data_IF_196462236053
#
_entry.id   IF_196462236053
#
_cell.length_a   1.000
_cell.length_b   1.000
_cell.length_c   1.000
_cell.angle_alpha   90.00
_cell.angle_beta   90.00
_cell.angle_gamma   90.00
#
_symmetry.space_group_name_H-M   'P 1'
#
loop_
_entity.id
_entity.type
_entity.pdbx_description
1 polymer ?
#
# COMPACT_ATOMS: atom_id res chain seq x y z
N UNK A 1 -18.81 30.67 31.31
CA UNK A 1 -17.35 30.52 30.57
C UNK A 1 -17.19 29.16 29.93
N UNK A 2 -17.12 29.60 28.61
CA UNK A 2 -17.37 28.28 27.14
C UNK A 2 -15.68 28.54 27.29
N UNK A 3 -15.34 27.04 27.37
CA UNK A 3 -13.71 26.49 26.66
C UNK A 3 -13.91 26.38 25.78
N UNK A 4 -13.18 27.21 24.81
CA UNK A 4 -13.08 26.78 23.15
C UNK A 4 -12.01 25.80 23.45
N UNK A 5 -12.51 24.39 23.56
CA UNK A 5 -11.26 23.52 22.79
C UNK A 5 -10.56 24.03 21.07
N UNK A 6 -9.27 24.21 20.98
CA UNK A 6 -9.02 24.60 20.17
C UNK A 6 -8.17 23.30 19.51
N UNK A 7 -9.04 22.68 18.82
CA UNK A 7 -8.73 21.29 17.87
C UNK A 7 -7.09 22.29 17.36
N UNK A 8 -6.04 21.04 18.07
CA UNK A 8 -4.75 21.64 17.37
C UNK A 8 -4.73 20.84 16.30
N UNK A 9 -4.66 21.59 15.04
CA UNK A 9 -4.89 21.08 13.78
C UNK A 9 -3.23 20.88 13.75
N UNK A 10 -3.19 19.33 13.56
CA UNK A 10 -2.14 18.50 13.52
C UNK A 10 -1.30 19.00 12.13
N UNK A 11 -0.23 19.14 12.23
CA UNK A 11 0.86 19.92 10.77
C UNK A 11 0.75 18.29 9.83
N UNK A 12 1.04 18.18 8.61
CA UNK A 12 0.79 17.36 7.82
C UNK A 12 2.53 16.90 8.00
N UNK A 13 2.47 15.73 8.12
CA UNK A 13 3.24 14.50 8.24
C UNK A 13 4.79 14.87 6.58
N UNK A 14 4.17 15.38 5.24
CA UNK A 14 4.72 15.61 4.00
C UNK A 14 4.29 17.10 3.51
N UNK A 15 4.85 17.65 2.80
CA UNK A 15 4.46 18.66 2.49
C UNK A 15 3.10 18.41 0.75
N UNK A 16 2.52 19.43 0.47
CA UNK A 16 1.24 19.14 -0.16
C UNK A 16 1.64 18.14 -1.66
N UNK A 17 2.84 18.95 -2.24
CA UNK A 17 3.31 18.17 -3.34
C UNK A 17 3.54 16.65 -3.12
N UNK A 18 4.40 16.74 -1.99
CA UNK A 18 4.91 14.85 -2.26
C UNK A 18 3.18 13.93 -1.21
N UNK A 19 2.64 14.36 -0.78
CA UNK A 19 1.49 14.02 -0.43
C UNK A 19 0.34 13.96 -1.70
N UNK A 20 0.34 14.70 -2.45
CA UNK A 20 -0.45 14.19 -3.52
C UNK A 20 -0.34 13.43 -4.55
N UNK A 21 1.47 12.85 -4.58
CA UNK A 21 2.34 12.24 -5.49
C UNK A 21 1.67 10.72 -4.45
N UNK A 22 1.91 10.57 -3.02
CA UNK A 22 1.12 9.29 -2.71
C UNK A 22 -0.06 9.07 -2.64
N UNK A 23 -1.10 10.07 -2.84
CA UNK A 23 -2.57 9.83 -2.73
C UNK A 23 -2.82 9.43 -4.38
N UNK A 24 -1.66 10.13 -5.42
CA UNK A 24 -2.23 9.59 -6.85
C UNK A 24 -1.64 8.79 -7.26
N UNK A 25 -0.49 7.69 -6.35
CA UNK A 25 0.34 6.65 -6.70
C UNK A 25 -0.87 5.68 -6.31
N UNK A 26 -1.64 5.58 -4.78
CA UNK A 26 -2.48 4.77 -4.46
C UNK A 26 -3.40 4.34 -5.19
N UNK A 27 -3.96 4.88 -6.12
CA UNK A 27 -4.56 4.47 -7.20
C UNK A 27 -4.02 3.63 -8.19
N UNK A 28 -2.98 2.85 -8.33
CA UNK A 28 -2.16 1.58 -8.52
C UNK A 28 -2.75 0.38 -7.55
N UNK A 29 -3.10 0.83 -6.58
CA UNK A 29 -4.04 -0.53 -5.79
C UNK A 29 -5.14 -0.95 -6.61
N UNK A 30 -6.22 -0.05 -7.70
CA UNK A 30 -7.17 -0.40 -8.44
C UNK A 30 -6.51 -1.77 -9.23
N UNK A 31 -5.10 -1.68 -9.59
CA UNK A 31 -5.04 -2.69 -10.36
C UNK A 31 -5.36 -4.37 -9.77
N UNK A 32 -4.86 -3.46 -9.13
CA UNK A 32 -5.28 -5.44 -7.88
C UNK A 32 -6.18 -5.64 -7.65
N UNK A 33 -7.02 -4.59 -6.96
CA UNK A 33 -8.65 -4.81 -7.19
C UNK A 33 -8.81 -5.09 -8.34
N UNK A 34 -9.37 -4.86 -9.50
CA UNK A 34 -9.74 -5.34 -10.74
C UNK A 34 -9.60 -7.14 -11.21
N UNK A 35 -7.65 -6.79 -11.09
CA UNK A 35 -6.88 -8.14 -11.20
C UNK A 35 -7.74 -9.40 -10.09
N UNK A 36 -7.80 -9.14 -9.05
CA UNK A 36 -8.52 -10.31 -8.21
C UNK A 36 -9.90 -10.69 -8.82
N UNK A 37 -10.35 -9.22 -8.77
CA UNK A 37 -12.17 -9.43 -9.58
C UNK A 37 -12.23 -10.28 -10.86
N UNK A 38 -11.33 -10.10 -11.58
CA UNK A 38 -11.42 -10.76 -12.59
C UNK A 38 -11.02 -12.20 -12.52
N UNK A 39 -10.52 -12.55 -11.63
CA UNK A 39 -9.63 -14.14 -10.90
C UNK A 39 -10.38 -14.47 -10.09
N UNK A 40 -11.82 -14.01 -10.35
CA UNK A 40 -13.09 -14.37 -8.92
C UNK A 40 -12.09 -14.44 -7.66
N UNK A 41 -10.61 -13.97 -7.06
CA UNK A 41 -10.63 -14.25 -6.05
C UNK A 41 -10.90 -13.00 -5.72
N UNK A 42 -12.10 -13.02 -4.48
CA UNK A 42 -13.19 -12.24 -3.37
C UNK A 42 -12.51 -11.94 -2.54
N UNK A 43 -11.19 -12.86 -1.91
CA UNK A 43 -10.41 -12.19 -0.57
C UNK A 43 -9.32 -11.43 -0.72
N UNK A 44 -9.38 -11.30 -1.78
CA UNK A 44 -7.91 -10.99 -2.38
C UNK A 44 -8.05 -9.49 -2.92
N UNK A 45 -9.61 -9.32 -3.49
CA UNK A 45 -10.16 -7.95 -3.63
C UNK A 45 -10.73 -7.18 -2.90
N UNK A 46 -11.06 -8.28 -1.68
CA UNK A 46 -11.56 -7.17 -0.55
C UNK A 46 -10.44 -6.41 0.29
N UNK A 47 -8.98 -7.00 0.62
CA UNK A 47 -8.09 -6.83 1.26
C UNK A 47 -7.57 -5.95 0.44
N UNK A 48 -7.42 -5.89 -1.08
CA UNK A 48 -6.87 -4.83 -1.94
C UNK A 48 -7.47 -3.36 -1.23
N UNK A 49 -8.81 -3.76 -1.44
CA UNK A 49 -9.44 -2.57 -1.52
C UNK A 49 -9.87 -1.88 -0.03
N UNK A 50 -9.39 -2.50 0.82
CA UNK A 50 -9.41 -2.28 1.97
C UNK A 50 -7.98 -1.35 1.93
N UNK A 51 -6.86 -1.87 1.55
CA UNK A 51 -5.58 -1.06 1.58
C UNK A 51 -5.71 0.21 0.72
N UNK A 52 -6.48 0.09 -0.71
CA UNK A 52 -6.90 1.58 -1.02
C UNK A 52 -7.70 2.71 -0.77
N UNK A 53 -9.04 2.31 -0.14
CA UNK A 53 -9.27 3.15 0.67
C UNK A 53 -8.91 3.56 1.33
N UNK A 54 -7.87 3.06 2.78
CA UNK A 54 -7.14 3.17 4.19
C UNK A 54 -6.22 4.54 3.14
N UNK A 55 -5.39 4.05 2.11
CA UNK A 55 -4.40 4.90 1.60
C UNK A 55 -4.82 6.12 0.88
N UNK A 56 -5.94 6.24 0.51
CA UNK A 56 -6.63 7.17 0.08
C UNK A 56 -7.34 8.26 1.14
N UNK A 57 -7.66 7.38 2.30
CA UNK A 57 -7.98 8.37 3.06
C UNK A 57 -6.96 8.72 4.12
N UNK A 58 -5.83 8.00 4.31
CA UNK A 58 -4.88 9.03 4.77
C UNK A 58 -3.84 9.68 4.12
N UNK A 59 -3.34 9.66 2.61
CA UNK A 59 -2.86 10.19 1.71
C UNK A 59 -3.66 11.97 1.22
N UNK A 60 -5.27 11.54 1.15
CA UNK A 60 -5.58 13.25 1.23
C UNK A 60 -5.38 14.76 1.99
N UNK A 61 -4.75 14.39 3.53
CA UNK A 61 -4.44 14.88 4.74
C UNK A 61 -3.46 14.07 5.65
N UNK A 62 -2.14 14.21 5.20
CA UNK A 62 -1.45 13.04 5.84
C UNK A 62 -1.22 13.42 7.13
N UNK A 63 -1.96 13.59 8.20
CA UNK A 63 -1.29 13.89 9.92
C UNK A 63 -0.86 12.56 10.51
N UNK A 64 -0.37 12.45 11.41
CA UNK A 64 -0.21 11.81 13.06
C UNK A 64 -1.49 11.17 13.07
N UNK A 65 -2.24 10.22 13.57
CA UNK A 65 -3.58 9.33 14.31
C UNK A 65 -3.70 8.75 14.05
N UNK A 66 -4.94 8.00 13.66
CA UNK A 66 -5.70 6.32 13.57
C UNK A 66 -5.55 6.13 12.19
N UNK A 67 -5.57 7.39 11.05
CA UNK A 67 -5.92 7.19 9.80
C UNK A 67 -4.57 6.32 9.30
N UNK A 68 -3.27 6.65 9.49
CA UNK A 68 -1.92 6.39 9.46
C UNK A 68 -2.20 4.69 10.12
N UNK A 69 -2.57 4.39 11.27
CA UNK A 69 -2.97 3.79 11.98
C UNK A 69 -3.45 2.19 10.72
N UNK A 70 -4.39 2.92 10.60
CA UNK A 70 -5.94 2.16 9.80
C UNK A 70 -4.89 1.83 8.27
N UNK A 71 -4.02 2.51 7.62
CA UNK A 71 -3.69 2.33 6.55
C UNK A 71 -2.28 1.11 6.96
N UNK A 72 -1.52 1.46 7.58
CA UNK A 72 -0.57 0.87 8.00
C UNK A 72 -0.86 -0.86 7.90
N UNK A 73 -2.16 -0.60 9.19
CA UNK A 73 -2.87 -2.15 9.58
C UNK A 73 -3.10 -2.36 8.14
N UNK A 74 -3.73 -2.03 7.77
CA UNK A 74 -4.69 -2.69 6.22
C UNK A 74 -3.52 -3.32 4.96
N UNK A 75 -2.58 -2.12 5.00
CA UNK A 75 -1.28 -2.64 4.17
C UNK A 75 -0.46 -4.10 4.79
N UNK A 76 -0.10 -4.20 6.21
CA UNK A 76 0.13 -5.11 6.65
C UNK A 76 -0.69 -6.92 6.80
N UNK A 77 -1.92 -6.38 7.08
CA UNK A 77 -2.46 -7.40 6.73
C UNK A 77 -3.20 -8.28 5.16
N UNK A 78 -3.34 -7.18 4.08
CA UNK A 78 -2.61 -7.57 2.69
C UNK A 78 -1.73 -8.02 2.63
N UNK A 79 -0.20 -7.94 2.97
CA UNK A 79 0.60 -8.52 2.38
C UNK A 79 0.83 -10.02 2.86
N UNK A 80 0.29 -10.03 4.66
CA UNK A 80 0.22 -11.11 5.03
C UNK A 80 -0.80 -12.48 4.78
N UNK A 81 -1.91 -11.78 3.93
CA UNK A 81 -3.18 -12.36 3.37
C UNK A 81 -2.37 -13.21 2.05
N UNK A 82 -1.65 -12.52 1.26
CA UNK A 82 -1.26 -12.46 -0.12
C UNK A 82 0.06 -13.18 0.26
N UNK A 83 1.06 -13.24 1.31
CA UNK A 83 1.54 -14.24 1.15
C UNK A 83 1.01 -15.80 1.29
N UNK A 84 0.07 -15.52 2.42
CA UNK A 84 -0.59 -16.96 2.70
C UNK A 84 -0.92 -17.13 1.47
N UNK A 85 -1.66 -16.49 0.42
CA UNK A 85 -2.20 -16.95 -0.64
C UNK A 85 -1.02 -17.75 -1.72
N UNK A 86 0.28 -17.00 -1.62
CA UNK A 86 1.33 -17.30 -2.46
C UNK A 86 1.90 -19.18 -2.07
N UNK A 87 2.11 -19.19 -0.29
CA UNK A 87 2.56 -20.90 -0.03
C UNK A 87 1.55 -21.81 0.07
N UNK A 88 0.37 -21.55 0.13
CA UNK A 88 -0.92 -22.29 0.49
C UNK A 88 -1.91 -22.49 -0.17
N UNK A 89 -1.61 -21.63 -1.45
CA UNK A 89 -2.92 -21.41 -2.65
C UNK A 89 -2.14 -21.72 -4.06
N UNK A 90 -1.22 -20.56 -4.45
CA UNK A 90 -0.56 -21.00 -5.66
C UNK A 90 -0.29 -22.25 -6.24
N UNK A 91 -0.16 -23.23 -6.96
CA UNK A 91 -0.03 -23.88 -7.67
C UNK A 91 1.33 -23.92 -8.32
N UNK A 92 1.98 -22.82 -9.03
CA UNK A 92 3.07 -22.54 -10.02
C UNK A 92 3.81 -21.80 -8.86
N UNK A 93 4.85 -23.11 -9.21
CA UNK A 93 6.38 -22.61 -8.08
C UNK A 93 7.48 -21.46 -8.83
N UNK A 94 7.01 -20.99 -10.23
CA UNK A 94 8.15 -19.69 -10.75
C UNK A 94 7.11 -18.89 -10.49
N UNK A 95 5.34 -18.53 -10.33
CA UNK A 95 4.88 -17.70 -9.69
C UNK A 95 4.82 -17.45 -8.02
N UNK A 96 5.26 -18.15 -7.24
CA UNK A 96 5.76 -17.95 -6.00
C UNK A 96 7.30 -17.64 -5.94
N UNK A 97 8.19 -17.95 -6.90
CA UNK A 97 9.47 -17.42 -6.86
C UNK A 97 9.07 -16.11 -7.08
N UNK A 98 8.87 -15.73 -8.17
CA UNK A 98 8.64 -14.33 -8.65
C UNK A 98 7.94 -13.67 -7.78
N UNK A 99 7.44 -14.18 -7.26
CA UNK A 99 6.19 -13.06 -6.25
C UNK A 99 6.94 -12.84 -5.03
N UNK A 100 7.85 -13.89 -4.21
CA UNK A 100 8.93 -13.28 -3.22
C UNK A 100 9.97 -12.67 -3.81
N UNK A 101 10.80 -13.01 -5.26
CA UNK A 101 11.25 -11.61 -5.58
C UNK A 101 10.66 -10.15 -6.03
N UNK A 102 9.73 -10.03 -6.20
CA UNK A 102 9.00 -8.39 -6.20
C UNK A 102 8.82 -8.24 -4.97
N UNK A 103 7.91 -8.94 -3.79
CA UNK A 103 7.85 -8.04 -2.64
C UNK A 103 9.56 -8.28 -1.63
N UNK A 104 10.16 -8.63 -2.13
CA UNK A 104 11.71 -8.01 -1.70
C UNK A 104 12.02 -6.99 -2.24
N UNK A 105 11.74 -7.10 -3.44
CA UNK A 105 12.22 -5.29 -4.07
C UNK A 105 11.18 -4.49 -3.77
N UNK A 106 9.99 -4.56 -2.90
CA UNK A 106 8.96 -3.96 -2.64
C UNK A 106 9.31 -2.93 -1.15
N UNK A 107 9.61 -4.35 -0.25
CA UNK A 107 10.51 -3.85 0.98
C UNK A 107 12.01 -2.99 0.75
N UNK A 108 12.37 -3.59 -0.33
CA UNK A 108 13.43 -3.02 -0.51
C UNK A 108 13.27 -1.05 -1.01
N UNK A 109 12.29 -1.13 -1.64
CA UNK A 109 11.71 0.58 -1.98
C UNK A 109 11.38 0.81 -0.68
N UNK A 110 10.70 0.61 0.33
CA UNK A 110 10.38 1.19 1.45
C UNK A 110 11.79 1.05 2.44
N UNK A 111 12.67 0.43 2.67
CA UNK A 111 13.93 0.89 3.35
C UNK A 111 14.39 2.10 2.65
N UNK A 112 14.48 2.09 1.26
CA UNK A 112 15.23 3.32 0.41
C UNK A 112 14.20 4.52 0.56
N UNK A 113 12.74 4.72 0.65
CA UNK A 113 12.22 5.68 1.27
C UNK A 113 12.70 6.17 2.79
N UNK A 114 12.83 5.58 3.69
CA UNK A 114 13.25 5.65 5.01
C UNK A 114 14.68 6.49 5.06
N UNK A 115 15.71 5.49 4.42
CA UNK A 115 17.02 6.20 4.13
C UNK A 115 16.77 7.78 3.11
N UNK A 116 15.78 8.20 2.33
CA UNK A 116 16.21 9.07 1.91
C UNK A 116 16.51 10.27 2.33
N UNK A 117 17.19 11.05 1.53
CA UNK A 117 17.52 12.53 1.73
C UNK A 117 16.89 13.72 2.35
N UNK A 118 15.66 13.23 1.37
CA UNK A 118 14.77 14.50 1.54
C UNK A 118 13.19 13.89 0.82
N UNK A 119 11.80 14.45 1.06
CA UNK A 119 10.97 14.41 0.94
C UNK A 119 10.15 13.67 -0.01
N UNK A 120 10.90 14.81 -1.42
CA UNK A 120 11.10 13.96 -3.01
C UNK A 120 11.23 13.06 -3.21
N UNK A 121 12.59 12.52 -2.94
CA UNK A 121 13.20 11.00 -2.89
C UNK A 121 12.22 9.92 -2.29
N UNK A 122 11.97 10.25 -0.78
CA UNK A 122 11.28 9.44 -0.17
C UNK A 122 10.05 9.24 -0.58
N UNK A 123 9.03 9.97 -1.06
CA UNK A 123 8.09 9.42 -1.99
C UNK A 123 7.91 9.12 -3.22
N UNK A 124 9.24 9.31 -3.77
CA UNK A 124 9.36 8.64 -5.39
C UNK A 124 9.42 7.11 -4.90
N UNK A 125 10.28 6.70 -4.16
CA UNK A 125 10.34 5.25 -3.29
C UNK A 125 9.39 4.62 -2.83
N UNK A 126 8.45 5.89 -2.34
CA UNK A 126 7.09 4.89 -1.73
C UNK A 126 5.92 4.85 -2.86
N UNK A 127 6.57 5.49 -4.08
CA UNK A 127 5.46 5.00 -5.40
C UNK A 127 6.35 4.15 -5.88
N UNK A 128 7.69 3.62 -5.71
CA UNK A 128 7.62 2.54 -6.18
C UNK A 128 7.50 1.39 -5.37
N UNK A 129 7.15 1.39 -4.15
CA UNK A 129 6.56 0.21 -3.08
C UNK A 129 5.05 0.47 -3.72
N UNK A 130 4.58 0.98 -3.95
CA UNK A 130 3.19 0.92 -4.54
C UNK A 130 3.27 0.20 -6.04
N UNK A 131 3.91 0.35 -6.48
CA UNK A 131 3.82 -0.09 -8.02
C UNK A 131 4.21 -2.10 -7.59
N UNK A 132 5.38 -1.72 -7.19
CA UNK A 132 5.92 -3.26 -7.01
C UNK A 132 5.12 -4.22 -6.59
N UNK A 133 4.68 -3.58 -4.95
CA UNK A 133 3.47 -4.32 -4.54
C UNK A 133 2.00 -4.83 -4.90
N UNK A 134 1.76 -3.88 -5.90
CA UNK A 134 0.54 -4.16 -6.96
C UNK A 134 0.87 -5.09 -7.38
N UNK A 135 1.94 -5.27 -8.91
CA UNK A 135 2.64 -6.50 -9.75
C UNK A 135 2.76 -6.90 -9.29
N UNK A 136 3.27 -7.35 -7.45
CA UNK A 136 3.44 -8.80 -7.06
C UNK A 136 1.83 -9.30 -6.99
N UNK A 137 1.29 -8.49 -6.30
CA UNK A 137 -0.28 -9.05 -6.84
C UNK A 137 -0.86 -9.64 -7.26
N UNK A 138 -0.73 -8.57 -8.77
CA UNK A 138 -1.46 -9.32 -10.24
C UNK A 138 -0.72 -10.61 -10.66
N UNK A 139 0.58 -10.46 -10.48
CA UNK A 139 1.45 -11.28 -10.57
C UNK A 139 0.92 -13.02 -9.96
N UNK A 140 0.37 -12.64 -8.38
CA UNK A 140 0.23 -14.17 -7.82
C UNK A 140 -0.82 -14.14 -8.24
N UNK A 141 -1.86 -13.70 -8.50
CA UNK A 141 -3.40 -13.92 -8.85
C UNK A 141 -3.27 -14.65 -10.01
N UNK A 142 -2.62 -14.84 -10.69
CA UNK A 142 -1.85 -15.79 -12.41
C UNK A 142 -1.90 -16.91 -11.61
N UNK A 143 -1.16 -17.39 -10.79
CA UNK A 143 -0.47 -18.59 -10.25
C UNK A 143 -1.45 -19.30 -9.06
N UNK A 144 -2.62 -18.55 -8.85
CA UNK A 144 -3.39 -19.17 -8.12
C UNK A 144 -4.81 -19.64 -8.73
#
# INVERSE_FOLDING_TARGET
>A
MTSKLSASTSAPVLPPRYSSRLFRSSFATCFSVIGAVRCELWGCAFVALVVLLTSLNYWRNPVKGWRRTADMTAVIGAAIYHAYCCVAVCQDPLVQVMYALVVANSGYCYMQARKAPNENVSSAWHCGLHLLGNAANVLLYHGI
#
